data_IF_810948060903
#
_entry.id   IF_810948060903
#
_cell.length_a   1.000
_cell.length_b   1.000
_cell.length_c   1.000
_cell.angle_alpha   90.00
_cell.angle_beta   90.00
_cell.angle_gamma   90.00
#
_symmetry.space_group_name_H-M   'P 1'
#
loop_
_entity.id
_entity.type
_entity.pdbx_description
1 polymer ?
#
# COMPACT_ATOMS: atom_id res chain seq x y z
N UNK A 1 5.57 8.17 -11.12
CA UNK A 1 5.18 8.40 -9.35
C UNK A 1 5.03 9.74 -9.48
N UNK A 2 6.38 10.91 -9.78
CA UNK A 2 6.65 11.69 -10.14
C UNK A 2 5.70 12.78 -10.19
N UNK A 3 5.23 11.84 -12.01
CA UNK A 3 3.56 12.70 -12.37
C UNK A 3 2.38 12.89 -11.60
N UNK A 4 2.57 11.96 -10.78
CA UNK A 4 1.28 12.27 -9.91
C UNK A 4 1.71 13.40 -8.85
N UNK A 5 2.62 13.52 -8.18
CA UNK A 5 2.86 14.27 -7.33
C UNK A 5 2.89 15.34 -7.83
N UNK A 6 3.16 15.97 -9.28
CA UNK A 6 3.15 17.27 -9.99
C UNK A 6 1.64 17.15 -10.00
N UNK A 7 0.85 16.14 -10.78
CA UNK A 7 -0.22 16.76 -10.95
C UNK A 7 -1.11 17.26 -9.57
N UNK A 8 -0.94 16.38 -8.40
CA UNK A 8 -1.48 17.22 -7.22
C UNK A 8 -0.86 18.26 -6.57
N UNK A 9 0.51 18.86 -6.87
CA UNK A 9 0.92 20.04 -6.86
C UNK A 9 0.27 21.19 -7.52
N UNK A 10 -0.04 20.93 -9.16
CA UNK A 10 -0.81 21.65 -9.66
C UNK A 10 -2.21 21.63 -9.17
N UNK A 11 -2.57 20.89 -8.36
CA UNK A 11 -4.38 20.96 -8.40
C UNK A 11 -4.56 22.03 -6.68
N UNK A 12 -3.10 21.72 -5.89
CA UNK A 12 -2.73 22.23 -4.83
C UNK A 12 -2.66 24.31 -5.10
N UNK A 13 -1.96 23.98 -5.67
CA UNK A 13 -1.57 25.75 -6.26
C UNK A 13 -3.35 26.01 -6.98
N UNK A 14 -3.45 25.54 -7.85
CA UNK A 14 -5.02 26.01 -8.10
C UNK A 14 -6.11 26.02 -6.90
N UNK A 15 -6.10 25.14 -6.31
CA UNK A 15 -7.46 24.95 -5.27
C UNK A 15 -7.38 25.58 -4.03
N UNK A 16 -6.34 24.74 -3.87
CA UNK A 16 -5.97 24.69 -2.12
C UNK A 16 -5.51 23.64 -1.52
N UNK A 17 -4.25 23.17 -0.22
CA UNK A 17 -3.87 22.59 -0.36
C UNK A 17 -4.75 21.12 0.59
N UNK A 18 -4.25 20.19 -0.34
CA UNK A 18 -4.75 18.29 -0.52
C UNK A 18 -4.07 17.95 1.23
N UNK A 19 -5.30 17.12 1.71
CA UNK A 19 -4.97 16.32 3.48
C UNK A 19 -4.86 14.78 3.07
N UNK A 20 -5.19 14.51 1.60
CA UNK A 20 -5.42 13.64 1.67
C UNK A 20 -5.50 12.75 -0.06
N UNK A 21 -5.11 11.96 -0.10
CA UNK A 21 -5.09 11.23 -1.71
C UNK A 21 -4.92 9.63 -1.93
N UNK A 22 -5.47 9.37 -2.91
CA UNK A 22 -5.87 7.95 -3.10
C UNK A 22 -5.62 8.45 -4.85
N UNK A 23 -4.49 7.11 -4.98
CA UNK A 23 -4.26 6.67 -6.48
C UNK A 23 -4.38 5.36 -6.40
N UNK A 24 -5.69 5.43 -7.65
CA UNK A 24 -6.18 3.79 -7.81
C UNK A 24 -6.18 3.84 -9.41
N UNK A 25 -5.54 2.27 -10.31
CA UNK A 25 -5.16 1.80 -11.76
C UNK A 25 -6.99 2.42 -11.31
N UNK A 26 -6.93 2.37 -13.63
CA UNK A 26 -8.13 1.90 -13.83
C UNK A 26 -8.57 0.57 -14.63
N UNK A 27 -8.87 -0.18 -14.14
CA UNK A 27 -9.09 -1.65 -14.15
C UNK A 27 -9.86 -1.88 -15.53
N UNK A 28 -10.60 -0.88 -16.23
CA UNK A 28 -11.56 -0.64 -17.66
C UNK A 28 -10.69 -0.64 -18.59
N UNK A 29 -9.12 0.25 -18.47
CA UNK A 29 -8.59 0.32 -20.04
C UNK A 29 -7.21 -0.43 -19.23
N UNK A 30 -7.04 -0.98 -19.00
CA UNK A 30 -5.46 -1.69 -18.37
C UNK A 30 -4.48 -1.66 -18.93
N UNK A 31 -4.75 -0.95 -20.51
CA UNK A 31 -3.16 -0.99 -21.88
C UNK A 31 -2.97 0.69 -21.36
N UNK A 32 -4.35 1.50 -20.77
CA UNK A 32 -3.34 2.67 -20.54
C UNK A 32 -3.43 2.77 -19.00
N UNK A 33 -1.90 3.82 -18.76
CA UNK A 33 -1.53 4.10 -17.55
C UNK A 33 -2.62 5.19 -16.70
N UNK A 34 -3.63 5.15 -16.71
CA UNK A 34 -4.07 5.93 -16.24
C UNK A 34 -4.65 5.62 -14.77
N UNK A 35 -4.11 6.60 -13.89
CA UNK A 35 -4.73 6.89 -12.48
C UNK A 35 -5.64 7.73 -12.70
N UNK A 36 -6.88 7.15 -11.63
CA UNK A 36 -7.86 8.05 -11.21
C UNK A 36 -7.13 8.36 -10.08
N UNK A 37 -6.94 9.94 -9.35
CA UNK A 37 -6.54 10.17 -7.88
C UNK A 37 -8.07 10.93 -7.56
N UNK A 38 -8.38 10.29 -6.44
CA UNK A 38 -9.31 11.11 -5.09
C UNK A 38 -7.81 11.91 -4.70
N UNK A 39 -8.50 12.97 -4.51
CA UNK A 39 -8.07 13.87 -3.60
C UNK A 39 -9.08 14.43 -2.28
N UNK A 40 -8.54 14.47 -0.86
CA UNK A 40 -9.58 15.65 -0.45
C UNK A 40 -8.82 16.69 0.38
N UNK A 41 -9.52 18.05 0.03
CA UNK A 41 -8.76 19.42 0.53
C UNK A 41 -9.12 19.45 2.15
N UNK A 42 -8.01 20.23 2.16
CA UNK A 42 -7.98 20.77 3.69
C UNK A 42 -8.97 21.59 4.42
N UNK A 43 -9.20 22.66 3.21
CA UNK A 43 -10.52 23.50 3.40
C UNK A 43 -11.93 23.27 2.74
N UNK A 44 -12.98 23.09 3.07
CA UNK A 44 -14.50 23.37 2.47
C UNK A 44 -14.29 23.93 1.69
N UNK A 45 -13.95 25.28 1.62
CA UNK A 45 -13.87 25.87 0.87
C UNK A 45 -13.30 26.36 -0.83
N UNK A 46 -12.12 25.57 -0.50
CA UNK A 46 -11.39 24.43 -2.05
C UNK A 46 -12.09 23.83 -2.73
N UNK A 47 -13.17 23.49 -2.14
CA UNK A 47 -14.02 22.23 -2.83
C UNK A 47 -14.78 23.34 -3.99
N UNK A 48 -15.35 24.28 -3.38
CA UNK A 48 -16.03 25.14 -4.06
C UNK A 48 -15.68 25.79 -5.45
N UNK A 49 -14.48 25.76 -5.06
CA UNK A 49 -13.64 26.30 -6.63
C UNK A 49 -13.68 25.59 -7.35
N UNK A 50 -13.82 23.99 -7.02
CA UNK A 50 -13.77 22.89 -8.56
C UNK A 50 -15.20 23.50 -9.17
N UNK A 51 -15.16 23.57 -10.56
CA UNK A 51 -16.30 23.51 -11.52
C UNK A 51 -16.52 22.10 -11.79
N UNK A 52 -18.30 22.40 -11.36
CA UNK A 52 -18.94 21.27 -11.44
C UNK A 52 -19.67 20.33 -12.73
N UNK A 53 -18.85 20.64 -13.99
CA UNK A 53 -18.45 19.88 -15.32
C UNK A 53 -17.43 19.53 -15.22
N UNK A 54 -16.72 19.96 -13.96
CA UNK A 54 -14.77 19.32 -14.06
C UNK A 54 -14.65 20.61 -15.38
N UNK A 55 -13.10 20.43 -15.25
CA UNK A 55 -12.14 21.35 -15.82
C UNK A 55 -10.46 20.27 -16.41
N UNK A 56 -10.36 20.55 -17.86
CA UNK A 56 -9.02 19.89 -18.25
C UNK A 56 -7.73 20.84 -17.54
N UNK A 57 -6.89 20.38 -17.33
CA UNK A 57 -5.69 21.23 -16.72
C UNK A 57 -4.57 20.77 -17.92
N UNK A 58 -4.23 21.15 -18.48
CA UNK A 58 -2.20 20.95 -18.64
C UNK A 58 -1.40 20.86 -17.93
N UNK A 59 -0.97 20.11 -17.34
CA UNK A 59 0.06 20.12 -16.57
C UNK A 59 1.82 20.00 -16.83
N UNK A 60 2.60 20.40 -17.20
CA UNK A 60 3.81 20.39 -17.05
C UNK A 60 4.90 19.08 -17.11
N UNK A 61 4.64 17.85 -17.21
CA UNK A 61 5.15 16.30 -17.38
C UNK A 61 7.07 16.71 -16.88
N UNK A 62 7.11 16.51 -15.25
CA UNK A 62 8.19 16.67 -14.82
C UNK A 62 9.14 16.09 -15.85
N UNK A 63 10.60 16.81 -15.67
CA UNK A 63 11.86 16.71 -16.60
C UNK A 63 12.46 15.92 -16.13
N UNK A 64 12.87 14.73 -15.89
CA UNK A 64 13.86 13.59 -15.40
C UNK A 64 14.84 12.49 -16.23
N UNK A 65 15.71 12.75 -15.73
CA UNK A 65 16.88 11.25 -16.38
C UNK A 65 16.18 9.95 -16.34
N UNK A 66 15.90 9.62 -17.58
CA UNK A 66 15.78 8.00 -17.80
C UNK A 66 17.24 7.36 -17.06
N UNK A 67 16.84 6.47 -15.58
CA UNK A 67 18.28 5.79 -15.02
C UNK A 67 17.47 4.37 -14.85
N UNK A 68 18.37 3.45 -14.52
CA UNK A 68 18.04 2.00 -13.85
C UNK A 68 17.58 2.26 -12.65
N UNK A 69 16.49 1.96 -12.20
CA UNK A 69 15.41 2.05 -11.08
C UNK A 69 14.57 2.91 -10.65
N UNK A 70 14.10 3.94 -12.20
CA UNK A 70 13.12 5.03 -12.06
C UNK A 70 14.11 6.19 -11.84
N UNK A 71 12.60 7.42 -11.45
CA UNK A 71 12.89 8.72 -10.92
C UNK A 71 13.91 8.53 -9.39
N UNK A 72 15.24 9.46 -9.57
CA UNK A 72 15.71 9.55 -8.50
C UNK A 72 14.99 10.76 -7.51
N UNK A 73 15.78 10.54 -5.48
CA UNK A 73 15.09 11.38 -4.91
C UNK A 73 15.29 12.37 -4.93
N UNK A 74 16.14 12.89 -5.69
CA UNK A 74 16.19 14.81 -6.25
C UNK A 74 14.95 14.86 -7.32
N UNK A 75 14.61 14.08 -8.46
CA UNK A 75 13.55 14.90 -9.30
C UNK A 75 12.14 14.26 -8.15
N UNK A 76 11.60 13.32 -7.21
CA UNK A 76 10.71 13.58 -6.14
C UNK A 76 10.81 15.24 -5.71
N UNK A 77 12.08 15.39 -5.04
CA UNK A 77 12.32 16.49 -3.83
C UNK A 77 11.50 17.51 -3.63
N UNK A 78 11.34 18.04 -5.08
CA UNK A 78 10.48 19.63 -5.19
C UNK A 78 9.33 19.25 -5.56
N UNK A 79 8.24 17.85 -4.89
CA UNK A 79 7.45 17.90 -5.23
C UNK A 79 6.72 16.71 -3.65
N UNK A 80 7.77 17.09 -2.93
CA UNK A 80 7.38 16.36 -1.54
C UNK A 80 6.44 17.59 -0.64
N UNK A 81 7.46 18.86 -0.84
CA UNK A 81 6.59 20.05 -0.03
C UNK A 81 5.32 20.35 -0.74
N UNK A 82 4.09 20.50 0.60
CA UNK A 82 3.10 21.04 0.19
C UNK A 82 2.72 22.96 -0.41
N UNK A 83 1.87 22.74 -1.59
CA UNK A 83 1.73 23.85 -2.18
C UNK A 83 1.00 24.38 -1.63
N UNK A 84 0.90 26.03 -1.40
CA UNK A 84 -0.53 26.81 -0.90
C UNK A 84 -0.95 27.31 -2.08
N UNK A 85 -2.14 27.40 -1.93
CA UNK A 85 -3.18 28.39 -3.10
C UNK A 85 -2.57 29.42 -3.72
N UNK A 86 -2.10 29.65 -4.71
CA UNK A 86 -1.24 30.56 -5.74
C UNK A 86 -2.40 31.36 -6.48
N UNK A 87 -3.12 33.14 -5.82
CA UNK A 87 -4.21 33.21 -6.86
C UNK A 87 -4.04 34.14 -7.76
N UNK A 88 -2.74 33.84 -8.39
CA UNK A 88 -2.64 34.31 -9.43
C UNK A 88 -1.91 32.82 -10.63
N UNK A 89 -2.50 32.02 -9.88
CA UNK A 89 -2.19 30.74 -11.06
C UNK A 89 -3.12 30.50 -12.37
N UNK A 90 -4.08 30.68 -12.44
CA UNK A 90 -5.14 31.26 -13.57
C UNK A 90 -4.60 32.22 -14.55
N UNK A 91 -3.91 33.27 -14.45
CA UNK A 91 -3.13 33.95 -15.09
C UNK A 91 -1.78 33.78 -15.76
N UNK A 92 -1.26 32.75 -14.88
CA UNK A 92 0.23 32.21 -15.52
C UNK A 92 0.20 31.12 -16.47
N UNK A 93 -1.09 30.21 -16.41
CA UNK A 93 -1.41 29.19 -16.50
C UNK A 93 -3.05 28.98 -17.56
N UNK A 94 -2.86 30.13 -18.15
CA UNK A 94 -4.38 30.38 -19.30
C UNK A 94 -3.85 30.40 -20.99
N UNK A 95 -2.89 29.14 -20.39
CA UNK A 95 -2.50 28.70 -22.28
C UNK A 95 -3.60 28.07 -22.34
N UNK A 96 -3.89 28.88 -23.60
CA UNK A 96 -5.25 28.91 -25.01
C UNK A 96 -4.63 27.31 -25.53
N UNK A 97 -5.31 25.82 -24.95
CA UNK A 97 -4.73 24.80 -25.24
C UNK A 97 -5.39 25.20 -26.91
N UNK A 98 -6.26 24.98 -27.48
CA UNK A 98 -6.97 25.07 -28.21
C UNK A 98 -6.08 25.85 -29.52
N UNK A 99 -5.32 26.52 -29.54
CA UNK A 99 -4.37 26.89 -30.27
C UNK A 99 -3.00 26.92 -30.63
N UNK A 100 -2.33 25.92 -29.99
CA UNK A 100 -0.83 25.39 -30.25
C UNK A 100 -0.40 24.00 -30.24
N UNK A 101 -1.29 23.40 -30.93
CA UNK A 101 -1.28 22.03 -31.35
C UNK A 101 0.24 21.57 -32.16
N UNK A 102 1.33 22.38 -31.95
CA UNK A 102 2.40 21.91 -32.80
C UNK A 102 3.75 21.35 -31.22
N UNK A 103 3.44 21.73 -30.36
CA UNK A 103 4.81 22.03 -29.33
C UNK A 103 4.78 21.42 -27.72
N UNK A 104 3.32 20.99 -27.64
CA UNK A 104 3.28 20.35 -25.97
C UNK A 104 3.20 19.16 -26.24
N UNK A 105 4.77 18.70 -26.27
CA UNK A 105 5.28 17.22 -26.72
C UNK A 105 5.18 16.51 -24.89
N UNK A 106 5.47 17.99 -23.70
CA UNK A 106 5.67 17.25 -22.60
C UNK A 106 4.42 18.16 -21.38
N UNK A 107 3.31 17.76 -21.69
CA UNK A 107 2.35 18.33 -20.78
C UNK A 107 1.81 16.98 -20.25
N UNK A 108 0.70 16.53 -18.99
CA UNK A 108 0.20 15.72 -18.52
C UNK A 108 -1.39 16.52 -18.56
N UNK A 109 -2.45 16.15 -19.33
CA UNK A 109 -3.68 16.15 -19.42
C UNK A 109 -4.74 15.41 -18.04
N UNK A 110 -5.24 16.56 -16.92
CA UNK A 110 -5.52 15.96 -16.21
C UNK A 110 -7.29 16.39 -16.22
N UNK A 111 -8.20 15.93 -16.35
CA UNK A 111 -9.64 16.58 -15.83
C UNK A 111 -9.90 16.58 -14.36
N UNK A 112 -9.86 17.25 -14.16
CA UNK A 112 -10.44 17.69 -12.10
C UNK A 112 -11.77 17.27 -11.69
N UNK A 113 -12.86 16.83 -11.27
CA UNK A 113 -14.11 17.54 -11.40
C UNK A 113 -14.48 17.03 -9.77
N UNK A 114 -15.26 17.66 -9.43
CA UNK A 114 -15.95 17.36 -8.15
C UNK A 114 -16.55 15.86 -8.23
N UNK A 115 -16.26 14.90 -6.78
CA UNK A 115 -16.31 13.46 -6.53
C UNK A 115 -17.66 13.60 -6.21
N UNK A 116 -18.28 12.78 -7.01
CA UNK A 116 -20.07 12.39 -6.36
C UNK A 116 -19.79 11.87 -5.07
N UNK A 117 -18.93 10.88 -4.57
CA UNK A 117 -18.86 10.37 -3.47
C UNK A 117 -18.09 11.76 -2.56
N UNK A 118 -18.80 11.44 -1.81
CA UNK A 118 -17.43 12.51 -0.46
C UNK A 118 -16.55 11.72 -0.50
N UNK A 119 -15.34 11.80 -0.40
CA UNK A 119 -14.37 11.26 0.46
C UNK A 119 -14.77 11.60 2.09
N UNK A 120 -15.65 11.40 2.28
CA UNK A 120 -15.66 10.69 3.49
C UNK A 120 -14.16 9.95 4.01
N UNK A 121 -13.67 10.84 4.65
CA UNK A 121 -12.13 9.93 5.42
C UNK A 121 -12.84 9.14 5.88
N UNK A 122 -12.63 7.91 5.20
CA UNK A 122 -13.17 6.64 4.93
C UNK A 122 -12.06 6.54 6.16
N UNK A 123 -11.83 6.06 6.66
CA UNK A 123 -11.01 5.40 7.66
C UNK A 123 -10.25 4.68 6.76
N UNK A 124 -9.08 4.28 6.80
CA UNK A 124 -7.90 3.33 5.75
C UNK A 124 -8.84 1.73 6.01
N UNK A 125 -9.52 0.92 5.77
CA UNK A 125 -9.84 0.43 5.57
C UNK A 125 -9.52 -1.25 7.00
N UNK A 126 -9.06 -0.14 7.77
CA UNK A 126 -9.71 -0.44 9.21
C UNK A 126 -10.92 -0.66 9.72
N UNK A 127 -11.65 0.04 8.30
CA UNK A 127 -13.29 -0.15 8.53
C UNK A 127 -13.93 -1.15 8.58
N UNK A 128 -13.57 -2.64 8.45
CA UNK A 128 -13.89 -3.52 9.19
C UNK A 128 -12.66 -4.14 9.41
N UNK A 129 -12.47 -4.63 10.77
CA UNK A 129 -11.45 -5.41 11.71
C UNK A 129 -11.83 -6.44 10.77
N UNK A 130 -10.31 -7.31 10.34
CA UNK A 130 -10.62 -8.63 9.58
C UNK A 130 -11.17 -9.55 10.51
N UNK A 131 -12.17 -10.58 9.57
CA UNK A 131 -13.01 -11.02 10.56
C UNK A 131 -12.24 -12.00 11.64
N UNK A 132 -12.53 -12.32 12.59
CA UNK A 132 -11.73 -13.23 13.23
C UNK A 132 -11.26 -14.46 13.04
N UNK A 133 -11.35 -15.39 11.76
CA UNK A 133 -10.84 -15.60 10.87
C UNK A 133 -9.31 -15.60 10.28
N UNK A 134 -9.56 -14.41 10.04
CA UNK A 134 -8.52 -13.60 8.80
C UNK A 134 -7.13 -13.08 9.73
N UNK A 135 -8.20 -13.06 11.07
CA UNK A 135 -6.76 -12.23 12.00
C UNK A 135 -6.53 -13.50 13.10
N UNK A 136 -7.32 -14.44 13.56
CA UNK A 136 -6.43 -15.73 13.41
C UNK A 136 -5.32 -16.55 12.39
N UNK A 137 -5.22 -16.46 11.49
CA UNK A 137 -4.59 -17.07 10.37
C UNK A 137 -3.60 -16.04 10.34
N UNK A 138 -3.38 -15.07 10.41
CA UNK A 138 -2.41 -13.50 10.30
C UNK A 138 -1.70 -14.15 11.70
N UNK A 139 -2.57 -14.24 12.53
CA UNK A 139 -1.41 -13.85 14.00
C UNK A 139 -0.73 -15.77 13.81
N UNK A 140 -1.33 -16.57 12.91
CA UNK A 140 -0.57 -18.46 13.16
C UNK A 140 0.31 -17.90 11.89
N UNK A 141 0.95 -17.36 10.95
CA UNK A 141 1.52 -16.89 9.80
C UNK A 141 2.52 -16.19 10.64
N UNK A 142 2.46 -15.00 11.40
CA UNK A 142 3.37 -14.48 12.36
C UNK A 142 3.81 -15.08 13.41
N UNK A 143 3.14 -15.82 14.20
CA UNK A 143 3.66 -16.94 15.41
C UNK A 143 4.76 -17.92 14.23
N UNK A 144 4.19 -18.49 13.31
CA UNK A 144 5.37 -19.15 12.59
C UNK A 144 6.88 -18.54 12.08
N UNK A 145 6.24 -17.32 11.52
CA UNK A 145 7.67 -16.34 10.73
C UNK A 145 8.26 -16.26 12.16
N UNK A 146 7.97 -15.43 13.44
CA UNK A 146 8.70 -14.85 14.41
C UNK A 146 9.31 -16.40 14.98
N UNK A 147 9.03 -17.69 15.10
CA UNK A 147 9.61 -18.70 15.66
C UNK A 147 10.72 -19.09 14.42
N UNK A 148 11.65 -18.09 13.69
CA UNK A 148 12.65 -18.89 12.91
C UNK A 148 13.54 -17.26 13.15
N UNK A 149 13.20 -16.60 14.21
CA UNK A 149 14.14 -15.46 14.57
C UNK A 149 14.95 -16.11 15.94
N UNK A 150 16.22 -15.21 15.72
CA UNK A 150 17.45 -15.97 16.71
C UNK A 150 16.89 -15.06 18.14
N UNK A 151 15.74 -15.38 18.66
CA UNK A 151 15.45 -14.60 19.69
C UNK A 151 15.87 -15.47 21.28
N UNK A 152 16.44 -14.71 22.16
CA UNK A 152 17.09 -15.41 23.75
C UNK A 152 15.78 -16.05 24.22
N UNK A 153 15.58 -17.32 24.48
CA UNK A 153 14.43 -17.59 25.67
C UNK A 153 14.10 -16.70 27.20
N UNK A 154 13.46 -16.14 27.30
CA UNK A 154 12.53 -15.30 28.27
C UNK A 154 11.87 -16.07 29.32
N UNK A 155 11.42 -15.96 30.34
CA UNK A 155 10.82 -16.45 31.22
C UNK A 155 9.23 -16.10 31.49
N UNK A 156 8.38 -16.93 30.96
CA UNK A 156 6.96 -16.59 30.44
C UNK A 156 6.49 -15.20 31.67
N UNK A 157 6.60 -15.68 32.71
CA UNK A 157 6.28 -15.18 33.87
C UNK A 157 6.46 -13.34 33.97
N UNK A 158 7.50 -13.17 33.28
CA UNK A 158 8.28 -11.63 33.08
C UNK A 158 7.30 -10.76 32.59
N UNK A 159 6.63 -10.08 33.12
CA UNK A 159 6.27 -9.06 31.98
C UNK A 159 6.75 -7.75 31.46
N UNK A 160 6.26 -7.97 30.51
CA UNK A 160 7.21 -6.45 29.26
C UNK A 160 6.31 -5.78 29.90
N UNK A 161 6.92 -4.54 30.36
CA UNK A 161 6.45 -3.20 30.68
C UNK A 161 6.67 -2.11 29.63
N UNK A 162 5.82 -0.94 29.55
CA UNK A 162 5.61 -0.08 28.42
C UNK A 162 6.94 0.69 28.36
N UNK A 163 7.48 1.29 29.36
CA UNK A 163 8.64 1.57 29.61
C UNK A 163 9.80 0.97 28.71
N UNK A 164 9.93 -0.43 28.55
CA UNK A 164 10.81 -1.43 28.20
C UNK A 164 9.95 -1.38 26.51
N UNK A 165 8.82 -1.37 26.07
CA UNK A 165 8.43 -0.72 24.86
C UNK A 165 8.95 0.74 23.75
N UNK A 166 8.82 1.16 24.86
CA UNK A 166 9.30 2.91 24.21
C UNK A 166 10.77 3.31 25.08
N UNK A 167 11.32 2.79 25.59
CA UNK A 167 12.92 3.37 26.32
C UNK A 167 13.48 2.38 25.93
N UNK A 168 14.82 2.26 26.75
CA UNK A 168 15.64 1.41 26.68
C UNK A 168 15.75 -0.18 27.24
N UNK A 169 15.32 -1.19 26.66
CA UNK A 169 15.70 -2.39 27.11
C UNK A 169 16.36 -3.30 27.16
N UNK A 170 16.89 -3.89 28.37
CA UNK A 170 17.81 -5.15 28.22
C UNK A 170 17.66 -6.31 27.04
N UNK A 171 16.10 -6.23 27.06
CA UNK A 171 15.54 -7.64 26.15
C UNK A 171 15.94 -7.48 24.60
N UNK A 172 16.21 -8.36 23.75
CA UNK A 172 16.95 -8.31 22.46
C UNK A 172 15.20 -8.10 21.68
N UNK A 173 15.28 -7.14 20.80
CA UNK A 173 13.65 -6.84 20.12
C UNK A 173 12.55 -6.97 20.69
N UNK A 174 12.33 -6.22 22.27
CA UNK A 174 11.45 -6.14 22.90
C UNK A 174 9.96 -6.11 22.72
N UNK A 175 9.58 -5.25 21.27
CA UNK A 175 8.90 -5.26 20.41
C UNK A 175 8.15 -6.37 19.44
N UNK A 176 9.10 -7.44 19.30
CA UNK A 176 9.04 -8.62 18.57
C UNK A 176 8.42 -9.30 19.63
N UNK A 177 8.80 -9.68 20.47
CA UNK A 177 8.29 -10.20 21.93
C UNK A 177 7.19 -10.21 22.50
N UNK A 178 6.89 -9.06 22.45
CA UNK A 178 5.44 -8.35 22.80
C UNK A 178 4.29 -8.28 22.07
N UNK A 179 4.86 -8.62 20.36
CA UNK A 179 3.80 -9.07 19.69
C UNK A 179 3.50 -10.50 19.79
N UNK A 180 5.18 -11.36 19.69
CA UNK A 180 4.46 -13.09 19.98
C UNK A 180 3.49 -13.33 20.93
N UNK A 181 3.97 -12.40 21.83
CA UNK A 181 3.16 -12.99 23.06
C UNK A 181 2.06 -12.75 22.71
N UNK A 182 1.70 -11.57 22.60
CA UNK A 182 0.25 -11.30 22.19
C UNK A 182 -0.23 -11.80 21.72
N UNK A 183 0.55 -12.73 20.24
CA UNK A 183 -0.22 -13.64 18.97
C UNK A 183 -0.09 -15.03 19.89
N UNK A 184 0.53 -15.23 20.50
CA UNK A 184 0.77 -16.36 21.16
C UNK A 184 -0.56 -16.81 22.03
N UNK A 185 -1.09 -15.61 22.69
CA UNK A 185 -2.20 -15.55 23.80
C UNK A 185 -3.49 -15.79 23.22
N UNK A 186 -3.38 -14.91 22.11
CA UNK A 186 -4.87 -14.86 21.01
C UNK A 186 -5.20 -16.38 20.66
N UNK A 187 -4.17 -16.50 20.05
CA UNK A 187 -3.88 -18.05 19.19
C UNK A 187 -4.51 -19.54 20.71
N UNK A 188 -4.40 -19.09 21.31
CA UNK A 188 -4.45 -19.84 22.87
C UNK A 188 -3.27 -21.01 22.68
N UNK A 189 -2.09 -20.77 22.09
CA UNK A 189 -0.56 -20.97 21.62
C UNK A 189 0.74 -21.36 22.81
N UNK A 190 1.54 -21.56 22.88
CA UNK A 190 2.91 -21.44 23.22
C UNK A 190 3.80 -20.55 22.46
N UNK A 191 3.98 -19.53 23.15
CA UNK A 191 5.31 -18.97 22.87
C UNK A 191 6.36 -19.58 22.16
N UNK A 192 7.30 -19.91 21.01
CA UNK A 192 8.14 -20.57 20.89
C UNK A 192 9.68 -20.10 21.77
N UNK A 193 9.74 -18.35 22.19
CA UNK A 193 10.72 -17.53 22.75
C UNK A 193 10.36 -17.96 24.35
N UNK A 194 9.66 -18.44 24.74
CA UNK A 194 9.13 -18.55 26.61
C UNK A 194 9.24 -19.52 27.32
N UNK A 195 9.73 -19.70 28.37
CA UNK A 195 9.95 -21.10 29.31
C UNK A 195 8.83 -20.46 30.21
N UNK A 196 8.09 -21.79 30.16
CA UNK A 196 7.07 -21.89 30.94
C UNK A 196 7.37 -22.90 32.06
N UNK A 197 6.99 -22.66 33.53
CA UNK A 197 7.53 -22.67 34.56
C UNK A 197 7.05 -24.57 34.75
N UNK A 198 5.69 -25.12 34.19
CA UNK A 198 5.63 -26.80 33.91
C UNK A 198 6.78 -27.16 32.95
N UNK A 199 7.39 -26.67 32.31
CA UNK A 199 8.73 -27.15 31.19
C UNK A 199 9.85 -27.48 32.07
N UNK A 200 10.26 -26.47 32.77
CA UNK A 200 11.48 -26.45 33.85
C UNK A 200 11.30 -27.36 34.67
N UNK A 201 10.38 -27.80 35.28
CA UNK A 201 9.66 -28.52 36.17
C UNK A 201 10.32 -30.06 35.27
N UNK A 202 9.98 -30.53 34.10
CA UNK A 202 10.02 -31.67 33.59
C UNK A 202 11.45 -31.47 33.33
N UNK A 203 12.20 -30.66 32.53
CA UNK A 203 13.45 -30.79 32.42
C UNK A 203 14.58 -30.97 32.89
N UNK A 204 13.85 -30.48 34.55
CA UNK A 204 15.04 -31.17 35.58
C UNK A 204 14.82 -32.85 35.93
N UNK A 205 14.22 -33.51 35.15
CA UNK A 205 13.78 -34.92 35.24
C UNK A 205 14.29 -35.40 34.26
N UNK A 206 15.03 -35.12 33.42
CA UNK A 206 15.77 -35.95 32.07
C UNK A 206 17.28 -35.82 32.32
N UNK A 207 17.83 -36.37 32.92
CA UNK A 207 19.06 -36.50 33.65
C UNK A 207 19.88 -36.87 31.80
N UNK A 208 20.92 -36.08 31.27
CA UNK A 208 22.30 -36.31 30.88
C UNK A 208 21.97 -36.89 29.65
N UNK A 209 20.95 -37.09 29.05
CA UNK A 209 21.24 -38.07 27.45
C UNK A 209 21.55 -37.16 26.27
N UNK A 210 22.83 -37.04 26.46
CA UNK A 210 23.98 -36.44 24.89
C UNK A 210 22.63 -36.14 23.94
N UNK A 211 22.09 -34.62 23.86
CA UNK A 211 21.53 -33.91 22.65
C UNK A 211 22.37 -33.85 21.79
N UNK A 212 21.83 -34.55 20.60
CA UNK A 212 22.60 -34.32 19.01
C UNK A 212 22.34 -33.31 18.88
N UNK A 213 22.27 -32.21 18.59
CA UNK A 213 22.05 -30.86 17.18
C UNK A 213 20.97 -32.14 15.97
N UNK A 214 19.86 -31.98 16.76
CA UNK A 214 18.99 -32.31 15.45
C UNK A 214 19.07 -30.97 14.31
N UNK A 215 20.42 -30.46 12.91
CA UNK A 215 19.79 -30.07 11.83
C UNK A 215 18.45 -30.96 11.41
N UNK A 216 17.55 -30.21 11.77
CA UNK A 216 16.35 -30.32 10.48
C UNK A 216 16.39 -30.07 9.77
N UNK A 217 16.52 -31.67 8.82
CA UNK A 217 16.76 -31.69 7.38
C UNK A 217 15.63 -30.65 7.33
N UNK A 218 16.18 -29.87 6.29
CA UNK A 218 14.94 -29.44 5.42
C UNK A 218 15.30 -29.73 4.39
N UNK A 219 13.63 -30.98 4.40
CA UNK A 219 13.16 -31.65 3.20
C UNK A 219 13.00 -30.43 2.55
N UNK A 220 13.41 -30.56 1.34
CA UNK A 220 13.44 -29.95 -0.09
C UNK A 220 12.33 -30.48 -0.83
N UNK A 221 11.17 -30.47 -0.15
CA UNK A 221 9.96 -31.14 -0.63
C UNK A 221 9.75 -30.39 -2.23
N UNK A 222 10.77 -31.15 -2.87
CA UNK A 222 10.46 -31.06 -4.49
C UNK A 222 9.02 -31.30 -4.66
N UNK A 223 8.22 -30.09 -5.27
CA UNK A 223 7.18 -30.11 -5.44
C UNK A 223 7.38 -30.29 -6.73
N UNK A 224 7.40 -31.45 -7.35
CA UNK A 224 7.84 -32.04 -9.12
C UNK A 224 6.24 -31.14 -9.56
N UNK A 225 6.52 -30.02 -10.28
CA UNK A 225 4.85 -29.58 -10.91
C UNK A 225 4.64 -30.19 -12.12
N UNK A 226 3.52 -31.21 -12.13
CA UNK A 226 3.61 -31.70 -13.38
C UNK A 226 2.91 -31.03 -14.32
N UNK A 227 3.39 -30.40 -15.21
CA UNK A 227 3.09 -30.01 -16.54
C UNK A 227 1.78 -30.70 -17.04
N UNK A 228 0.74 -30.75 -16.70
CA UNK A 228 -0.78 -30.69 -17.31
C UNK A 228 -0.71 -29.64 -18.20
N UNK A 229 -0.40 -29.57 -19.42
CA UNK A 229 -0.83 -28.89 -20.54
C UNK A 229 -2.50 -29.01 -20.90
N UNK A 230 -3.22 -27.68 -20.46
CA UNK A 230 -4.74 -28.22 -21.09
C UNK A 230 -4.57 -27.61 -22.47
N UNK A 231 -5.10 -28.00 -23.59
CA UNK A 231 -5.15 -27.16 -24.43
C UNK A 231 -6.36 -26.16 -24.44
N UNK A 232 -6.07 -24.94 -24.37
CA UNK A 232 -7.72 -24.28 -24.45
C UNK A 232 -8.02 -24.15 -26.23
N UNK A 233 -8.90 -25.11 -26.44
CA UNK A 233 -9.72 -24.75 -27.84
C UNK A 233 -10.25 -23.37 -27.86
N UNK A 234 -10.04 -23.19 -28.87
CA UNK A 234 -10.90 -21.68 -29.60
C UNK A 234 -11.66 -21.92 -29.33
N UNK A 235 -12.99 -21.02 -28.88
CA UNK A 235 -14.47 -21.02 -29.74
C UNK A 235 -14.19 -19.61 -29.52
N UNK A 236 -14.33 -19.28 -31.19
CA UNK A 236 -14.94 -17.75 -31.43
C UNK A 236 -16.30 -17.54 -32.03
N UNK A 237 -16.57 -16.85 -30.58
CA UNK A 237 -18.04 -16.30 -30.84
C UNK A 237 -17.94 -14.85 -31.04
N UNK A 238 -18.39 -14.95 -32.84
CA UNK A 238 -18.22 -13.77 -33.63
C UNK A 238 -19.87 -12.95 -33.23
N UNK A 239 -19.79 -12.25 -32.31
CA UNK A 239 -20.79 -11.51 -32.51
C UNK A 239 -21.27 -10.35 -33.59
N UNK A 240 -22.37 -10.84 -34.23
CA UNK A 240 -22.64 -9.74 -35.53
C UNK A 240 -23.56 -8.81 -35.05
N UNK A 241 -22.61 -7.37 -34.80
CA UNK A 241 -22.87 -5.95 -34.22
C UNK A 241 -24.01 -5.31 -35.33
N UNK A 242 -25.72 -5.34 -35.30
CA UNK A 242 -26.65 -4.80 -36.01
C UNK A 242 -26.53 -3.67 -36.50
N UNK A 243 -26.22 -3.41 -37.62
CA UNK A 243 -26.34 -1.58 -38.73
C UNK A 243 -27.72 -0.58 -38.38
N UNK A 244 -27.27 0.38 -37.88
CA UNK A 244 -28.19 1.34 -37.33
C UNK A 244 -29.24 1.70 -38.68
N UNK A 245 -30.67 1.28 -38.75
CA UNK A 245 -31.21 1.78 -39.67
C UNK A 245 -31.47 3.39 -39.31
N UNK A 246 -30.97 3.98 -40.57
CA UNK A 246 -31.23 5.43 -40.76
C UNK A 246 -33.40 5.86 -40.98
N UNK A 247 -33.78 6.50 -40.27
CA UNK A 247 -34.93 6.76 -40.72
C UNK A 247 -34.96 8.33 -40.78
N UNK A 248 -35.39 8.59 -42.43
CA UNK A 248 -35.97 9.77 -43.22
C UNK A 248 -36.94 10.61 -42.20
#
# INVERSE_FOLDING_TARGET
MVEVLAVLRTIEKKYGRITEFHVTKDFETPDRPFAMIFAAFADPASFKLVPPRGIELAIPAPEYEHQPGGPGWKDIEEYLDEADRDPQFDRDNDLNLFGQQGHVRNHIYVRVSPSKKELSTFPIHIAEPPSPEKQRRIAEQFLRWGGTQPLKPINSERPIQDTELFGESSLDNVRMRAALRWAAKALNKRSPYEIYPDDAANAISSPEGDSPLVRQDVVESESRREDDAEPRTAAGETIEEPLPTSKQ
#
